data_IF_635946894306
#
_entry.id   IF_635946894306
#
_cell.length_a   1.000
_cell.length_b   1.000
_cell.length_c   1.000
_cell.angle_alpha   90.00
_cell.angle_beta   90.00
_cell.angle_gamma   90.00
#
_symmetry.space_group_name_H-M   'P 1'
#
loop_
_entity.id
_entity.type
_entity.pdbx_description
1 polymer ?
#
# COMPACT_ATOMS: atom_id res chain seq x y z
N UNK A 1 13.40 -14.95 -7.42
CA UNK A 1 12.36 -14.69 -6.29
C UNK A 1 11.50 -12.98 -6.53
N UNK A 2 10.32 -13.27 -6.55
CA UNK A 2 10.07 -11.87 -7.24
C UNK A 2 9.07 -11.57 -5.17
N UNK A 3 9.20 -10.18 -5.12
CA UNK A 3 7.98 -9.90 -3.67
C UNK A 3 6.84 -9.64 -4.45
N UNK A 4 5.43 -10.34 -4.13
CA UNK A 4 4.57 -9.67 -3.93
C UNK A 4 3.60 -9.02 -2.88
N UNK A 5 3.38 -7.61 -3.50
CA UNK A 5 2.69 -6.50 -2.32
C UNK A 5 1.67 -6.20 -2.19
N UNK A 6 1.02 -6.54 -1.59
CA UNK A 6 -0.23 -6.60 -1.62
C UNK A 6 -1.06 -5.68 -0.01
N UNK A 7 -1.48 -4.15 -0.91
CA UNK A 7 -2.25 -3.27 0.25
C UNK A 7 -3.63 -3.44 0.84
N UNK A 8 -3.03 -4.79 2.03
CA UNK A 8 -4.60 -5.00 2.76
C UNK A 8 -4.72 -4.38 3.82
N UNK A 9 -6.29 -4.05 3.51
CA UNK A 9 -6.72 -3.09 5.05
C UNK A 9 -8.18 -2.86 4.96
N UNK A 10 -9.03 -2.90 5.66
CA UNK A 10 -10.38 -3.14 5.58
C UNK A 10 -10.87 -1.87 5.37
N UNK A 11 -10.20 -0.95 6.46
CA UNK A 11 -11.01 0.80 6.61
C UNK A 11 -10.33 1.42 5.32
N UNK A 12 -11.18 2.28 4.20
CA UNK A 12 -11.61 2.94 3.29
C UNK A 12 -11.06 4.35 4.32
N UNK A 13 -10.37 4.69 2.72
CA UNK A 13 -9.80 6.36 2.78
C UNK A 13 -8.73 6.50 4.04
N UNK A 14 -7.72 5.65 3.94
CA UNK A 14 -6.71 5.17 5.00
C UNK A 14 -5.44 5.51 4.26
N UNK A 15 -5.15 5.24 2.97
CA UNK A 15 -3.99 5.71 2.22
C UNK A 15 -3.52 4.41 1.72
N UNK A 16 -4.38 2.76 1.09
CA UNK A 16 -3.59 2.40 0.41
C UNK A 16 -3.33 2.58 -0.80
N UNK A 17 -3.90 2.86 -1.45
CA UNK A 17 -3.31 3.49 -3.02
C UNK A 17 -2.36 4.13 -3.11
N UNK A 18 -2.35 5.66 -1.77
CA UNK A 18 -1.36 6.45 -1.37
C UNK A 18 -0.15 5.16 -1.43
N UNK A 19 0.22 4.46 -0.67
CA UNK A 19 1.15 3.61 -0.29
C UNK A 19 1.34 2.77 -1.54
N UNK A 20 0.37 2.04 -2.37
CA UNK A 20 0.56 1.75 -3.24
C UNK A 20 1.94 2.54 -3.98
N UNK A 21 0.72 3.52 -5.03
CA UNK A 21 1.68 4.54 -5.56
C UNK A 21 3.31 4.97 -5.11
N UNK A 22 3.39 5.06 -3.66
CA UNK A 22 4.50 5.77 -3.75
C UNK A 22 5.52 4.69 -4.25
N UNK A 23 5.13 3.31 -3.74
CA UNK A 23 6.11 1.94 -3.93
C UNK A 23 6.15 1.93 -4.82
N UNK A 24 5.39 2.22 -5.70
CA UNK A 24 5.80 1.76 -7.15
C UNK A 24 6.47 2.64 -7.67
N UNK A 25 6.20 3.86 -7.53
CA UNK A 25 7.55 5.05 -7.81
C UNK A 25 8.69 5.18 -7.26
N UNK A 26 8.76 4.60 -6.03
CA UNK A 26 9.95 4.37 -5.29
C UNK A 26 11.22 3.19 -5.86
N UNK A 27 10.26 2.19 -6.50
CA UNK A 27 10.73 1.18 -7.20
C UNK A 27 11.35 1.00 -8.73
N UNK A 28 10.44 2.20 -9.68
CA UNK A 28 10.72 2.55 -10.48
C UNK A 28 12.01 3.93 -10.60
N UNK A 29 12.21 4.55 -9.20
CA UNK A 29 13.62 4.83 -9.16
C UNK A 29 14.59 4.14 -8.87
N UNK A 30 14.60 2.89 -8.47
CA UNK A 30 15.38 2.10 -8.32
C UNK A 30 15.57 1.31 -9.75
N UNK A 31 15.37 1.44 -10.88
CA UNK A 31 15.21 0.68 -12.18
C UNK A 31 14.45 -0.54 -12.01
N UNK A 32 13.57 -0.86 -10.70
CA UNK A 32 12.61 -1.90 -10.70
C UNK A 32 11.41 -1.77 -11.53
N UNK A 33 10.86 -2.09 -12.37
CA UNK A 33 9.36 -2.23 -12.83
C UNK A 33 8.62 -3.49 -12.28
N UNK A 34 7.72 -3.33 -11.01
CA UNK A 34 6.84 -3.73 -10.54
C UNK A 34 5.67 -3.99 -11.55
N UNK A 35 5.16 -5.22 -11.96
CA UNK A 35 3.72 -5.23 -12.06
C UNK A 35 2.69 -4.74 -10.73
N UNK A 36 2.42 -3.35 -11.74
CA UNK A 36 1.09 -3.15 -10.82
C UNK A 36 0.02 -3.43 -11.48
N UNK A 37 -1.03 -3.67 -10.18
CA UNK A 37 -2.38 -3.89 -10.22
C UNK A 37 -3.26 -3.26 -9.62
N UNK A 38 -4.42 -2.88 -9.84
CA UNK A 38 -5.54 -1.96 -9.44
C UNK A 38 -6.52 -3.22 -8.87
N UNK A 39 -7.09 -3.59 -7.67
CA UNK A 39 -8.20 -4.19 -7.83
C UNK A 39 -9.38 -3.67 -7.19
N UNK A 40 -9.16 -2.16 -6.65
CA UNK A 40 -10.39 -1.88 -6.42
C UNK A 40 -11.34 -1.44 -7.38
N UNK A 41 -12.71 -2.47 -6.89
CA UNK A 41 -13.82 -2.29 -7.72
C UNK A 41 -14.40 -0.94 -7.62
N UNK A 42 -14.40 -0.05 -6.61
CA UNK A 42 -15.31 1.03 -6.54
C UNK A 42 -14.29 2.36 -6.53
N UNK A 43 -13.05 2.59 -6.54
CA UNK A 43 -12.33 3.30 -6.89
C UNK A 43 -11.06 2.86 -7.75
N UNK A 44 -10.75 2.78 -8.85
CA UNK A 44 -10.07 2.70 -9.17
C UNK A 44 -8.26 3.71 -9.44
N UNK A 45 -8.37 3.99 -7.76
CA UNK A 45 -7.25 5.25 -7.80
C UNK A 45 -5.99 4.72 -7.93
N UNK A 46 -5.45 3.53 -8.29
CA UNK A 46 -4.35 3.12 -8.33
C UNK A 46 -3.84 3.16 -9.55
N UNK A 47 -4.85 2.55 -10.18
CA UNK A 47 -4.99 2.56 -12.13
C UNK A 47 -4.89 4.04 -12.37
N UNK A 48 -5.25 5.33 -12.18
CA UNK A 48 -5.56 6.46 -12.61
C UNK A 48 -4.05 6.91 -13.17
N UNK A 49 -2.87 6.45 -12.22
CA UNK A 49 -1.52 7.21 -12.55
C UNK A 49 -0.55 6.71 -13.87
N UNK A 50 -1.09 7.22 -15.15
CA UNK A 50 -0.45 6.39 -15.82
C UNK A 50 1.07 6.35 -16.33
N UNK A 51 2.07 6.65 -15.68
CA UNK A 51 2.72 6.65 -15.61
C UNK A 51 3.90 5.69 -14.82
N UNK A 52 2.87 4.80 -14.08
CA UNK A 52 2.72 3.51 -13.53
C UNK A 52 2.62 2.33 -14.35
N UNK A 53 1.99 2.76 -15.28
CA UNK A 53 1.03 1.24 -15.95
C UNK A 53 0.16 0.07 -15.50
N UNK A 54 -0.84 0.75 -14.72
CA UNK A 54 -1.29 -0.21 -13.87
C UNK A 54 -2.59 -0.83 -14.19
N UNK A 55 -2.26 -2.13 -14.52
CA UNK A 55 -3.77 -3.08 -14.74
C UNK A 55 -4.38 -2.92 -14.05
N UNK A 56 -5.68 -2.70 -14.82
CA UNK A 56 -7.13 -2.84 -13.84
C UNK A 56 -7.32 -4.47 -13.90
N UNK A 57 -7.76 -5.26 -13.00
CA UNK A 57 -8.48 -6.33 -12.63
C UNK A 57 -10.15 -6.24 -12.03
N UNK A 58 -11.01 -6.38 -12.87
CA UNK A 58 -12.73 -6.05 -12.60
C UNK A 58 -12.68 -7.47 -11.77
N UNK A 59 -12.89 -7.23 -10.38
CA UNK A 59 -13.58 -8.39 -9.43
C UNK A 59 -15.10 -7.85 -9.10
N UNK A 60 -16.12 -7.15 -9.90
CA UNK A 60 -17.20 -7.43 -9.83
C UNK A 60 -18.15 -7.92 -10.83
N UNK A 61 -19.15 -8.61 -10.68
CA UNK A 61 -20.20 -9.34 -11.36
C UNK A 61 -21.60 -9.27 -10.88
N UNK A 62 -22.10 -8.57 -11.51
CA UNK A 62 -23.74 -8.48 -10.75
C UNK A 62 -23.46 -7.88 -9.51
N UNK A 63 -23.50 -6.64 -9.88
CA UNK A 63 -22.69 -6.26 -8.52
C UNK A 63 -22.03 -7.20 -7.03
N UNK A 64 -21.72 -7.93 -7.45
CA UNK A 64 -21.04 -8.77 -6.14
C UNK A 64 -19.83 -8.70 -6.55
N UNK A 65 -18.80 -9.53 -5.61
CA UNK A 65 -17.81 -9.61 -5.89
C UNK A 65 -17.42 -11.56 -6.77
N UNK A 66 -16.66 -11.49 -7.79
CA UNK A 66 -16.80 -12.56 -8.60
C UNK A 66 -15.43 -13.02 -8.00
N UNK A 67 -15.48 -14.24 -7.17
CA UNK A 67 -14.00 -15.27 -6.21
C UNK A 67 -13.07 -15.60 -7.68
N UNK A 68 -13.92 -15.73 -8.66
CA UNK A 68 -12.78 -15.98 -10.07
C UNK A 68 -12.10 -14.94 -10.26
N UNK A 69 -12.23 -13.41 -9.78
CA UNK A 69 -11.80 -12.54 -10.65
C UNK A 69 -10.25 -12.58 -9.54
N UNK A 70 -10.31 -13.32 -8.52
CA UNK A 70 -8.67 -13.65 -7.72
C UNK A 70 -8.16 -14.58 -8.41
N UNK A 71 -8.70 -15.02 -9.13
CA UNK A 71 -8.05 -16.61 -9.72
C UNK A 71 -7.45 -15.98 -11.02
N UNK A 72 -7.90 -14.78 -11.62
CA UNK A 72 -7.10 -14.04 -12.64
C UNK A 72 -6.16 -13.60 -12.03
N UNK A 73 -6.34 -12.68 -10.81
CA UNK A 73 -4.74 -11.78 -10.28
C UNK A 73 -4.27 -12.98 -10.11
N UNK A 74 -4.38 -13.86 -9.23
CA UNK A 74 -3.08 -15.08 -8.71
C UNK A 74 -2.65 -15.55 -10.06
N UNK A 75 -3.48 -15.75 -11.11
CA UNK A 75 -2.77 -16.24 -12.85
C UNK A 75 -1.80 -15.24 -13.01
N UNK A 76 -2.00 -14.05 -12.94
CA UNK A 76 -1.12 -12.99 -13.38
C UNK A 76 -0.11 -13.00 -12.37
N UNK A 77 -0.02 -12.49 -11.49
CA UNK A 77 1.31 -12.73 -9.99
C UNK A 77 1.94 -13.97 -10.45
N UNK A 78 1.23 -14.89 -10.52
CA UNK A 78 1.90 -16.37 -10.84
C UNK A 78 3.43 -16.10 -11.86
N UNK A 79 2.82 -15.78 -13.31
CA UNK A 79 3.09 -15.79 -14.57
C UNK A 79 4.56 -14.24 -14.71
N UNK A 80 4.40 -13.79 -13.37
CA UNK A 80 5.62 -12.55 -13.62
C UNK A 80 6.82 -13.21 -13.16
N UNK A 81 7.60 -12.12 -13.53
CA UNK A 81 9.57 -12.46 -13.54
C UNK A 81 9.92 -11.38 -13.06
N UNK A 82 9.15 -10.40 -12.18
CA UNK A 82 9.32 -9.33 -11.60
C UNK A 82 8.32 -9.29 -9.96
N UNK A 83 8.75 -8.67 -9.17
CA UNK A 83 7.95 -7.45 -8.10
C UNK A 83 6.35 -6.99 -8.75
N UNK A 84 5.81 -7.26 -7.75
CA UNK A 84 3.94 -7.25 -8.01
C UNK A 84 3.90 -6.28 -7.21
N UNK A 85 2.79 -5.00 -7.71
CA UNK A 85 2.00 -4.15 -6.40
C UNK A 85 0.58 -4.39 -6.69
N UNK A 86 -0.11 -4.79 -5.76
CA UNK A 86 -1.65 -4.77 -5.85
C UNK A 86 -2.48 -3.81 -4.87
N UNK A 87 -2.93 -3.07 -5.64
CA UNK A 87 -3.67 -2.22 -4.85
C UNK A 87 -5.32 -3.05 -4.50
N UNK A 88 -5.79 -3.21 -3.67
CA UNK A 88 -7.27 -3.50 -3.17
C UNK A 88 -7.77 -2.59 -2.22
N UNK A 89 -9.01 -2.88 -2.69
CA UNK A 89 -10.22 -1.57 -2.02
C UNK A 89 -11.14 -2.87 -0.97
N UNK A 90 -10.88 -1.71 -0.19
CA UNK A 90 -11.86 -1.66 0.92
C UNK A 90 -13.20 -2.51 1.23
N UNK A 91 -13.48 -2.48 0.34
CA UNK A 91 -14.84 -3.73 0.32
C UNK A 91 -14.50 -5.13 -0.22
N UNK A 92 -13.35 -5.12 -0.78
CA UNK A 92 -12.77 -6.46 -1.51
C UNK A 92 -11.53 -7.50 -0.33
N UNK A 93 -11.72 -6.43 0.36
CA UNK A 93 -10.49 -6.64 1.89
C UNK A 93 -11.30 -8.55 2.49
N UNK A 94 -12.36 -8.28 2.77
CA UNK A 94 -13.03 -9.39 3.43
C UNK A 94 -12.75 -10.96 2.63
N UNK A 95 -13.26 -10.94 1.58
CA UNK A 95 -13.10 -12.34 0.61
C UNK A 95 -12.19 -12.11 0.11
N UNK A 96 -11.20 -11.28 -0.39
CA UNK A 96 -9.71 -11.33 -1.04
C UNK A 96 -9.20 -12.49 0.26
N UNK A 97 -8.90 -11.59 1.57
CA UNK A 97 -8.02 -12.20 2.44
C UNK A 97 -8.42 -13.94 2.61
N UNK A 98 -10.03 -13.85 2.71
CA UNK A 98 -10.55 -15.15 2.74
C UNK A 98 -10.22 -16.52 2.00
N UNK A 99 -10.25 -15.93 0.32
CA UNK A 99 -9.40 -16.48 -0.48
C UNK A 99 -7.90 -16.80 -0.36
N UNK A 100 -7.32 -16.07 -0.34
CA UNK A 100 -5.92 -15.91 0.02
C UNK A 100 -5.00 -17.17 0.54
N UNK A 101 -6.23 -16.98 2.29
CA UNK A 101 -6.11 -17.80 3.43
C UNK A 101 -6.58 -19.37 2.66
N UNK A 102 -7.89 -19.55 2.45
CA UNK A 102 -8.50 -21.08 2.15
C UNK A 102 -7.63 -21.55 0.82
N UNK A 103 -7.49 -20.90 -0.02
CA UNK A 103 -6.66 -21.48 -1.15
C UNK A 103 -5.06 -21.49 -0.93
N UNK A 104 -4.56 -21.23 0.09
CA UNK A 104 -3.31 -21.71 0.48
C UNK A 104 -2.00 -20.50 -0.35
N UNK A 105 -2.81 -19.46 -1.00
CA UNK A 105 -2.44 -18.88 -1.95
C UNK A 105 -0.04 -18.86 -1.86
N UNK A 106 -0.16 -18.20 0.04
CA UNK A 106 1.18 -18.25 0.75
C UNK A 106 1.64 -18.90 0.40
N UNK A 107 1.42 -19.65 0.63
CA UNK A 107 2.40 -21.68 0.14
C UNK A 107 2.64 -21.46 -1.39
N UNK A 108 1.53 -21.70 -2.09
CA UNK A 108 1.68 -21.20 -3.64
C UNK A 108 2.56 -20.35 -4.22
N UNK A 109 2.54 -19.16 -3.83
CA UNK A 109 3.10 -18.33 -4.00
C UNK A 109 5.25 -18.55 -3.67
N UNK A 110 5.01 -19.30 -2.50
CA UNK A 110 6.37 -19.21 -2.05
C UNK A 110 6.92 -21.15 -3.32
N UNK A 111 6.14 -21.63 -3.58
CA UNK A 111 6.50 -22.91 -4.17
C UNK A 111 6.83 -22.62 -5.74
N UNK A 112 6.38 -21.19 -6.27
CA UNK A 112 6.71 -20.85 -7.31
C UNK A 112 7.72 -19.53 -7.19
N UNK A 113 8.42 -19.40 -5.98
CA UNK A 113 9.52 -18.84 -5.74
C UNK A 113 9.52 -17.40 -5.89
N UNK A 114 7.84 -17.24 -5.24
CA UNK A 114 7.99 -15.60 -4.83
C UNK A 114 7.39 -15.35 -3.26
N UNK A 115 7.49 -14.31 -2.72
CA UNK A 115 7.07 -14.46 -1.57
C UNK A 115 6.13 -12.87 -1.43
N UNK A 116 5.14 -13.36 -0.31
CA UNK A 116 3.94 -12.62 -0.48
C UNK A 116 4.56 -11.78 0.74
N UNK A 117 4.28 -10.26 0.84
CA UNK A 117 4.24 -9.23 1.35
C UNK A 117 3.06 -8.32 1.38
N UNK A 118 2.38 -8.50 2.52
CA UNK A 118 1.54 -8.00 3.56
C UNK A 118 1.54 -6.76 3.62
N UNK A 119 1.00 -5.51 3.55
CA UNK A 119 1.39 -4.20 3.42
C UNK A 119 -0.03 -3.75 4.24
N UNK A 120 -0.05 -3.11 5.30
CA UNK A 120 -1.03 -2.68 5.84
C UNK A 120 -1.08 -1.26 6.58
N UNK A 121 -2.18 -0.33 6.34
CA UNK A 121 -1.63 1.31 6.56
C UNK A 121 -2.73 1.59 8.13
N UNK A 122 -1.59 1.54 9.09
CA UNK A 122 -2.88 1.83 10.26
C UNK A 122 -2.34 4.09 10.21
N UNK A 123 -3.48 4.27 10.40
CA UNK A 123 -3.47 5.41 10.40
C UNK A 123 -4.13 6.62 12.04
N UNK A 124 -3.75 7.47 12.14
CA UNK A 124 -4.48 8.43 13.36
C UNK A 124 -5.91 9.00 12.92
N UNK A 125 -6.24 9.21 14.64
CA UNK A 125 -7.86 9.96 14.03
C UNK A 125 -8.81 8.79 14.95
N UNK A 126 -10.03 8.81 13.86
CA UNK A 126 -11.33 7.90 14.21
C UNK A 126 -10.73 6.56 13.84
N UNK A 127 -9.73 6.51 12.91
CA UNK A 127 -9.78 4.66 12.28
C UNK A 127 -8.53 4.33 12.89
N UNK A 128 -7.94 5.04 13.65
CA UNK A 128 -6.70 4.56 14.35
C UNK A 128 -6.87 3.11 15.12
N UNK A 129 -7.93 3.15 15.29
CA UNK A 129 -8.05 1.32 16.65
C UNK A 129 -8.88 0.50 15.31
N UNK A 130 -9.40 0.74 14.63
CA UNK A 130 -10.36 0.09 13.16
C UNK A 130 -8.61 -0.64 12.49
N UNK A 131 -7.55 0.33 12.30
CA UNK A 131 -6.67 0.32 11.21
C UNK A 131 -5.72 -0.72 12.19
N UNK A 132 -5.76 -1.04 13.14
CA UNK A 132 -4.39 -1.22 14.05
C UNK A 132 -5.44 -3.01 14.58
N UNK A 133 -6.59 -2.76 14.48
CA UNK A 133 -7.40 -4.19 14.83
C UNK A 133 -7.13 -4.83 13.29
N UNK A 134 -7.15 -4.62 12.27
CA UNK A 134 -7.28 -4.96 11.24
C UNK A 134 -5.86 -5.59 11.06
N UNK A 135 -4.38 -4.82 11.27
CA UNK A 135 -3.11 -5.39 11.46
C UNK A 135 -3.21 -6.77 12.07
N UNK A 136 -3.99 -6.68 13.37
CA UNK A 136 -4.04 -7.49 14.34
C UNK A 136 -4.12 -8.81 13.87
N UNK A 137 -5.66 -8.98 13.17
CA UNK A 137 -6.69 -10.27 12.50
C UNK A 137 -5.62 -10.47 11.39
N UNK A 138 -5.04 -9.46 10.37
CA UNK A 138 -4.15 -9.75 9.32
C UNK A 138 -3.20 -10.77 9.39
N UNK A 139 -1.93 -10.17 11.16
CA UNK A 139 -1.08 -10.88 11.39
C UNK A 139 -1.46 -12.33 12.17
N UNK A 140 -3.04 -12.42 12.65
CA UNK A 140 -2.82 -14.08 13.22
C UNK A 140 -3.85 -14.77 12.09
N UNK A 141 -4.13 -14.69 11.21
CA UNK A 141 -4.38 -15.36 10.12
C UNK A 141 -3.55 -15.86 9.11
N UNK A 142 -2.84 -14.73 8.55
CA UNK A 142 -1.82 -15.16 7.69
C UNK A 142 -0.95 -16.35 8.29
N UNK A 143 -0.15 -17.22 7.10
CA UNK A 143 1.04 -17.99 7.86
C UNK A 143 1.48 -17.03 8.04
N UNK A 144 3.02 -17.74 8.78
CA UNK A 144 4.21 -16.91 8.89
C UNK A 144 5.19 -16.56 8.72
N UNK A 145 5.50 -17.69 7.19
CA UNK A 145 5.83 -17.26 6.18
C UNK A 145 5.56 -15.61 5.64
N UNK A 146 4.37 -15.41 5.67
CA UNK A 146 3.65 -13.89 4.90
C UNK A 146 4.64 -12.72 5.92
N UNK A 147 5.40 -11.95 5.42
CA UNK A 147 6.09 -10.87 5.74
C UNK A 147 4.82 -9.49 5.84
N UNK A 148 5.05 -9.06 6.83
CA UNK A 148 4.34 -7.60 6.51
C UNK A 148 4.73 -6.72 6.91
N UNK A 149 4.38 -5.32 6.38
CA UNK A 149 5.01 -4.08 6.54
C UNK A 149 3.67 -2.90 7.11
N UNK A 150 4.07 -2.00 8.05
CA UNK A 150 3.15 -1.16 8.40
C UNK A 150 3.26 0.09 8.17
N UNK A 151 2.66 0.83 7.24
CA UNK A 151 2.62 2.32 6.92
C UNK A 151 2.26 3.02 7.95
N UNK A 152 2.85 3.55 8.69
CA UNK A 152 1.75 4.86 9.65
C UNK A 152 1.47 5.94 9.09
N UNK A 153 0.36 6.09 8.65
CA UNK A 153 -0.38 7.33 8.31
C UNK A 153 -0.64 8.61 8.97
N UNK A 154 0.34 9.76 9.27
CA UNK A 154 -0.87 10.51 10.33
C UNK A 154 -1.43 11.73 9.19
N UNK A 155 -2.23 11.67 8.23
CA UNK A 155 -2.69 12.16 7.89
C UNK A 155 -4.15 12.52 8.71
N UNK A 156 -4.53 11.86 9.03
CA UNK A 156 -5.53 12.60 9.72
C UNK A 156 -5.56 12.27 11.40
N UNK A 157 -4.30 13.06 11.44
CA UNK A 157 -3.80 12.97 13.08
C UNK A 157 -2.89 11.94 13.43
N UNK A 158 -2.28 12.32 14.64
CA UNK A 158 -1.26 11.22 15.09
C UNK A 158 -1.27 9.92 15.15
N UNK A 159 -0.80 8.90 15.00
CA UNK A 159 -0.95 7.45 15.41
C UNK A 159 -0.73 7.18 16.69
N UNK A 160 -1.20 7.42 17.30
CA UNK A 160 -1.36 7.25 18.84
C UNK A 160 -2.63 7.46 19.64
N UNK A 161 -2.67 6.79 21.05
CA UNK A 161 -3.73 6.82 21.42
C UNK A 161 -3.43 6.25 23.21
N UNK A 162 -4.32 7.17 23.59
CA UNK A 162 -3.56 7.53 25.66
C UNK A 162 -2.31 7.87 25.49
N UNK A 163 -2.02 8.46 24.61
CA UNK A 163 -0.28 8.54 24.72
C UNK A 163 0.77 7.95 24.28
N UNK A 164 0.14 6.74 23.62
CA UNK A 164 0.65 5.42 23.51
C UNK A 164 1.04 5.72 21.77
N UNK A 165 2.52 5.56 21.27
CA UNK A 165 2.46 5.48 19.94
C UNK A 165 2.33 3.98 19.29
N UNK A 166 1.73 3.69 18.01
CA UNK A 166 2.02 2.56 17.41
C UNK A 166 2.69 1.01 17.88
N UNK A 167 4.05 1.55 18.25
CA UNK A 167 4.80 0.20 18.86
C UNK A 167 4.90 0.25 20.26
N UNK A 168 3.76 0.72 20.77
CA UNK A 168 3.86 0.48 22.12
C UNK A 168 2.42 -0.07 22.45
N UNK A 169 1.35 -0.08 21.48
CA UNK A 169 -0.13 -0.66 21.68
C UNK A 169 0.24 -2.64 21.67
N UNK A 170 -0.50 -2.68 22.10
CA UNK A 170 -0.82 -4.43 22.27
C UNK A 170 -0.92 -5.45 20.87
N UNK A 171 -1.70 -4.17 19.89
CA UNK A 171 -1.77 -5.56 18.60
C UNK A 171 0.25 -5.58 18.07
N UNK A 172 0.95 -3.99 18.40
CA UNK A 172 2.17 -3.98 17.55
C UNK A 172 2.71 -5.53 18.81
N UNK A 173 3.14 -5.09 20.27
CA UNK A 173 4.00 -5.80 20.99
C UNK A 173 3.23 -7.45 21.05
N UNK A 174 2.20 -7.78 20.28
CA UNK A 174 1.38 -9.25 20.28
C UNK A 174 2.20 -9.70 19.05
N UNK A 175 2.18 -9.01 17.93
CA UNK A 175 2.76 -9.21 16.77
C UNK A 175 4.16 -8.64 15.69
N UNK A 176 5.26 -7.98 16.75
CA UNK A 176 6.14 -7.46 16.15
C UNK A 176 6.93 -8.46 15.72
N UNK A 177 6.96 -9.58 15.90
CA UNK A 177 7.55 -10.44 15.13
C UNK A 177 7.19 -10.84 13.15
N UNK A 178 6.13 -10.32 12.60
CA UNK A 178 5.22 -10.50 11.98
C UNK A 178 5.88 -9.76 11.03
N UNK A 179 6.50 -8.06 11.60
CA UNK A 179 6.40 -7.02 11.05
C UNK A 179 8.15 -6.84 10.36
N UNK A 180 7.93 -7.23 9.38
CA UNK A 180 9.42 -6.49 8.56
C UNK A 180 9.98 -5.48 8.45
N UNK A 181 9.02 -4.65 8.38
CA UNK A 181 9.40 -2.75 8.43
C UNK A 181 8.01 -2.13 8.71
N UNK A 182 8.14 -0.76 9.39
CA UNK A 182 7.68 -0.11 9.37
C UNK A 182 7.71 1.57 8.63
N UNK A 183 7.11 1.61 7.73
CA UNK A 183 7.29 2.60 6.69
C UNK A 183 6.50 3.66 7.85
N UNK A 184 7.00 4.78 7.61
CA UNK A 184 6.42 6.39 8.89
C UNK A 184 6.62 7.49 7.24
N UNK A 185 4.99 7.54 6.77
CA UNK A 185 4.88 8.57 6.09
C UNK A 185 5.04 9.86 7.09
N UNK A 186 5.60 11.29 6.17
CA UNK A 186 5.84 12.19 7.46
C UNK A 186 4.65 13.61 7.84
N UNK A 187 4.55 14.18 8.68
CA UNK A 187 3.67 14.90 9.12
C UNK A 187 3.96 15.85 8.16
N UNK A 188 2.99 16.32 7.47
CA UNK A 188 2.91 17.53 6.66
C UNK A 188 2.42 18.66 7.07
N UNK A 189 3.09 20.29 6.66
CA UNK A 189 2.07 21.09 6.99
C UNK A 189 0.67 21.62 5.91
N UNK A 190 -0.39 21.27 7.10
CA UNK A 190 -1.56 20.81 5.96
C UNK A 190 -1.52 22.16 5.20
N UNK A 191 -1.11 23.58 5.27
CA UNK A 191 -1.49 24.74 4.31
C UNK A 191 -0.19 25.07 3.40
N UNK A 192 0.90 23.75 3.31
CA UNK A 192 2.08 24.16 2.20
C UNK A 192 2.04 22.73 1.60
N UNK A 193 2.92 22.06 2.68
CA UNK A 193 3.74 20.40 1.77
C UNK A 193 2.26 19.69 1.45
N UNK A 194 1.45 19.75 2.37
CA UNK A 194 0.09 18.42 2.50
C UNK A 194 -0.80 19.42 1.26
N UNK A 195 -0.78 20.85 1.10
CA UNK A 195 -1.55 21.23 -0.10
C UNK A 195 -0.88 20.63 -1.52
N UNK A 196 0.01 20.61 -1.58
CA UNK A 196 1.06 20.42 -2.62
C UNK A 196 0.81 18.97 -2.95
N UNK A 197 0.95 18.42 -2.19
CA UNK A 197 1.25 16.49 -2.24
C UNK A 197 -0.54 16.13 -2.44
N UNK A 198 -1.51 17.08 -1.82
CA UNK A 198 -3.13 16.61 -2.37
C UNK A 198 -3.22 17.25 -3.43
N UNK A 199 -2.90 18.14 -3.91
CA UNK A 199 -3.05 18.43 -5.64
C UNK A 199 -2.44 17.62 -6.55
N UNK A 200 -0.75 17.07 -6.23
CA UNK A 200 -0.05 16.06 -7.12
C UNK A 200 -0.92 14.97 -7.13
N UNK A 201 -1.37 14.21 -5.90
CA UNK A 201 -2.24 12.97 -5.74
C UNK A 201 -3.78 13.24 -6.66
N UNK A 202 -4.29 14.27 -6.60
CA UNK A 202 -5.34 14.36 -7.14
C UNK A 202 -5.81 14.51 -8.51
N UNK A 203 -4.56 15.19 -8.90
CA UNK A 203 -3.88 15.17 -10.73
C UNK A 203 -3.56 13.71 -11.02
N UNK A 204 -3.38 12.46 -10.12
CA UNK A 204 -2.56 11.49 -10.25
C UNK A 204 -1.42 11.73 -11.05
N UNK A 205 -0.47 12.41 -10.57
CA UNK A 205 0.79 12.27 -10.74
C UNK A 205 1.66 12.17 -10.14
N UNK A 206 2.85 11.66 -10.97
CA UNK A 206 3.93 10.81 -10.12
C UNK A 206 4.74 11.89 -9.21
N UNK A 207 5.82 11.59 -9.13
CA UNK A 207 6.63 13.09 -8.29
C UNK A 207 7.58 13.46 -9.41
N UNK A 208 7.37 12.17 -10.16
CA UNK A 208 8.59 13.37 -11.73
C UNK A 208 7.59 13.62 -12.34
N UNK A 209 7.35 13.38 -12.83
CA UNK A 209 5.89 14.17 -13.63
C UNK A 209 5.32 15.02 -13.26
N UNK A 210 5.09 15.26 -11.63
CA UNK A 210 5.39 16.60 -11.18
C UNK A 210 6.34 17.97 -10.90
N UNK A 211 6.99 17.15 -10.73
CA UNK A 211 8.75 18.19 -10.75
C UNK A 211 9.21 18.46 -12.18
N UNK A 212 8.53 17.56 -13.25
CA UNK A 212 9.38 18.01 -14.42
C UNK A 212 7.97 19.03 -15.38
N UNK A 213 7.34 19.10 -14.95
CA UNK A 213 5.75 19.67 -15.22
C UNK A 213 6.13 21.38 -14.98
N UNK A 214 5.77 22.29 -15.84
CA UNK A 214 5.93 23.70 -15.97
C UNK A 214 4.86 24.17 -15.56
N UNK A 215 4.03 23.63 -15.21
CA UNK A 215 2.67 24.46 -14.72
C UNK A 215 2.83 24.64 -12.91
N UNK A 216 3.55 23.89 -12.58
CA UNK A 216 3.77 23.71 -10.81
C UNK A 216 4.84 25.08 -10.91
N UNK A 217 4.32 25.61 -9.23
CA UNK A 217 5.39 26.79 -9.14
C UNK A 217 6.91 26.41 -8.72
N UNK A 218 8.15 27.04 -8.94
CA UNK A 218 9.16 26.48 -8.27
C UNK A 218 9.33 26.19 -6.80
N UNK A 219 8.55 26.46 -5.79
CA UNK A 219 8.40 26.55 -4.38
C UNK A 219 7.07 25.17 -4.21
N UNK A 220 5.96 24.97 -4.72
CA UNK A 220 5.57 23.51 -4.95
C UNK A 220 6.52 22.34 -5.29
N UNK A 221 7.00 22.67 -6.83
CA UNK A 221 8.18 21.83 -6.96
C UNK A 221 9.24 21.19 -5.76
N UNK A 222 9.88 21.97 -5.72
CA UNK A 222 10.68 22.38 -4.31
C UNK A 222 10.63 21.61 -2.70
N UNK A 223 9.29 22.15 -2.49
CA UNK A 223 8.41 21.27 -1.57
C UNK A 223 8.25 19.41 -1.72
N UNK A 224 7.55 19.21 -3.25
CA UNK A 224 7.36 17.64 -3.53
C UNK A 224 8.44 17.38 -3.48
N UNK A 225 9.79 18.00 -4.24
CA UNK A 225 10.65 16.88 -4.35
C UNK A 225 11.25 16.31 -2.29
N UNK A 226 11.50 17.78 -1.39
CA UNK A 226 11.68 17.35 0.16
C UNK A 226 10.51 15.98 0.47
N UNK A 227 9.59 16.39 0.21
CA UNK A 227 8.24 15.27 0.17
C UNK A 227 8.78 13.76 -0.46
N UNK A 228 9.03 13.62 -1.72
CA UNK A 228 9.50 12.52 -2.29
C UNK A 228 10.97 11.80 -1.31
N UNK A 229 11.70 12.66 -1.20
CA UNK A 229 12.89 12.27 -0.44
C UNK A 229 12.79 11.91 1.01
N UNK A 230 11.58 12.02 1.45
CA UNK A 230 11.51 11.76 2.92
C UNK A 230 11.09 10.55 2.78
N UNK A 231 9.75 10.27 1.94
CA UNK A 231 9.27 9.26 1.45
C UNK A 231 10.06 7.95 1.33
N UNK A 232 10.99 8.44 -0.15
CA UNK A 232 11.92 7.00 -0.27
C UNK A 232 13.23 7.01 0.76
N UNK A 233 13.68 8.02 1.64
CA UNK A 233 14.53 7.69 2.52
C UNK A 233 13.82 6.46 3.79
N UNK A 234 12.44 6.60 4.13
CA UNK A 234 11.71 5.61 4.70
C UNK A 234 11.54 4.35 4.49
N UNK A 235 11.78 4.57 2.75
CA UNK A 235 11.64 3.31 1.53
C UNK A 235 12.81 2.59 1.78
N UNK A 236 13.92 3.26 1.64
CA UNK A 236 15.24 3.22 1.74
C UNK A 236 15.52 2.00 3.02
N UNK A 237 15.18 2.93 4.72
CA UNK A 237 15.32 2.19 5.64
C UNK A 237 14.42 0.69 6.33
N UNK A 238 13.30 1.04 5.24
CA UNK A 238 12.29 -0.47 5.52
C UNK A 238 12.97 -1.66 4.49
N UNK A 239 14.24 -1.49 3.59
CA UNK A 239 14.65 -2.87 2.91
C UNK A 239 13.52 -3.29 2.05
N UNK A 240 12.74 -2.93 1.23
CA UNK A 240 12.16 -2.95 0.47
C UNK A 240 11.69 -3.99 -0.83
N UNK A 241 13.27 -3.63 -1.35
CA UNK A 241 13.47 -4.08 -2.35
C UNK A 241 14.51 -5.50 -2.11
#
# INVERSE_FOLDING_TARGET
MANIHMMLQGKGGVGKSLSAAMLAQYMHSKAALPLCIDTDPVNATFHGYQALQVRRIELMEDDEINPRGFDALIDLVAQSTGDAIIDNGASSFVPLSHYLISNQIPALLEELGHQLVVHTVITGGQALLDTVSGFAHLASQFPEQTRFIAWLNPYWGPVEHEGKGFEQMKAYLANKERLSAIVRLPELKKETFGRDLAGMLQERLTFDEALATPALTLMTRQRLKIVKRLVYGQLDAAMVL
#
